data_IF_286369304352
#
_entry.id   IF_286369304352
#
_cell.length_a   1.000
_cell.length_b   1.000
_cell.length_c   1.000
_cell.angle_alpha   90.00
_cell.angle_beta   90.00
_cell.angle_gamma   90.00
#
_symmetry.space_group_name_H-M   'P 1'
#
loop_
_entity.id
_entity.type
_entity.pdbx_description
1 polymer ?
#
# COMPACT_ATOMS: atom_id res chain seq x y z
N UNK A 1 -3.26 23.71 9.12
CA UNK A 1 -2.28 22.99 7.38
C UNK A 1 -2.59 21.75 8.10
N UNK A 2 -3.47 20.80 7.55
CA UNK A 2 -3.78 19.17 7.43
C UNK A 2 -2.82 18.44 8.76
N UNK A 3 -1.48 18.52 8.62
CA UNK A 3 -0.80 17.54 9.42
C UNK A 3 0.29 18.26 10.49
N UNK A 4 -0.42 19.15 11.27
CA UNK A 4 0.25 19.90 12.11
C UNK A 4 0.36 18.91 13.03
N UNK A 5 2.12 18.76 13.43
CA UNK A 5 2.54 17.88 14.20
C UNK A 5 4.11 18.44 14.69
N UNK A 6 4.63 18.21 16.35
CA UNK A 6 5.83 18.27 16.47
C UNK A 6 6.17 16.95 16.68
N UNK A 7 7.74 17.24 17.00
CA UNK A 7 8.95 16.26 16.67
C UNK A 7 8.75 15.47 18.28
N UNK A 8 8.24 15.86 19.23
CA UNK A 8 7.80 15.57 21.09
C UNK A 8 6.35 14.63 20.75
N UNK A 9 5.01 15.40 20.17
CA UNK A 9 3.97 14.65 19.73
C UNK A 9 3.98 12.97 18.58
N UNK A 10 5.09 13.35 17.39
CA UNK A 10 5.41 11.98 17.04
C UNK A 10 6.21 10.55 18.07
N UNK A 11 7.07 11.12 18.26
CA UNK A 11 7.83 10.62 19.30
C UNK A 11 6.84 9.53 20.25
N UNK A 12 5.95 10.98 21.22
CA UNK A 12 4.85 10.26 21.82
C UNK A 12 3.91 9.09 21.31
N UNK A 13 3.34 9.30 19.73
CA UNK A 13 2.40 8.15 19.21
C UNK A 13 2.87 7.48 18.70
N UNK A 14 4.04 7.31 18.35
CA UNK A 14 5.09 6.27 18.10
C UNK A 14 5.62 5.08 19.07
N UNK A 15 6.31 5.57 20.35
CA UNK A 15 6.68 5.10 21.49
C UNK A 15 5.87 4.51 22.43
N UNK A 16 4.67 5.17 22.98
CA UNK A 16 4.04 5.68 24.11
C UNK A 16 2.82 5.42 24.27
N UNK A 17 1.81 5.47 22.42
CA UNK A 17 0.81 5.16 22.87
C UNK A 17 0.47 3.99 21.85
N UNK A 18 -0.75 3.86 21.98
CA UNK A 18 -1.36 2.12 21.81
C UNK A 18 -1.50 2.37 20.27
N UNK A 19 -1.62 1.79 18.96
CA UNK A 19 -1.82 1.77 17.80
C UNK A 19 -0.77 2.46 16.98
N UNK A 20 0.16 2.25 17.55
CA UNK A 20 1.56 3.02 16.82
C UNK A 20 1.35 2.70 14.93
N UNK A 21 1.36 1.54 14.86
CA UNK A 21 1.27 0.98 12.88
C UNK A 21 -0.16 1.94 12.36
N UNK A 22 -1.28 2.02 13.29
CA UNK A 22 -2.40 3.01 12.80
C UNK A 22 -2.29 4.66 12.88
N UNK A 23 -1.76 4.87 13.71
CA UNK A 23 -0.84 6.56 13.78
C UNK A 23 -0.50 6.81 12.84
N UNK A 24 0.79 6.30 12.06
CA UNK A 24 1.77 6.29 11.02
C UNK A 24 1.07 5.89 9.46
N UNK A 25 -0.05 5.06 9.66
CA UNK A 25 -0.59 4.85 8.29
C UNK A 25 -1.52 5.93 8.56
N UNK A 26 -1.78 6.90 9.34
CA UNK A 26 -3.17 8.22 9.15
C UNK A 26 -1.93 9.44 7.76
N UNK A 27 -0.15 9.24 8.01
CA UNK A 27 0.46 9.63 6.96
C UNK A 27 0.39 9.16 5.81
N UNK A 28 -0.11 7.94 5.29
CA UNK A 28 -0.29 7.53 3.52
C UNK A 28 -1.07 8.58 2.65
N UNK A 29 -1.83 9.41 3.57
CA UNK A 29 -2.44 10.65 2.82
C UNK A 29 -1.67 11.87 2.57
N UNK A 30 -0.63 12.26 3.25
CA UNK A 30 0.44 12.88 3.07
C UNK A 30 1.09 12.78 1.86
N UNK A 31 1.05 11.26 1.40
CA UNK A 31 2.13 10.68 0.34
C UNK A 31 1.68 11.24 -0.48
N UNK A 32 0.26 10.58 -0.72
CA UNK A 32 -0.51 10.87 -1.94
C UNK A 32 -1.04 12.60 -1.89
N UNK A 33 -1.02 13.70 -1.18
CA UNK A 33 -1.19 14.61 -1.47
C UNK A 33 -0.06 15.28 -2.00
N UNK A 34 1.09 14.76 -1.99
CA UNK A 34 2.63 15.47 -2.16
C UNK A 34 3.28 14.41 -3.20
N UNK A 35 2.30 13.57 -4.16
CA UNK A 35 2.77 13.29 -5.37
C UNK A 35 3.72 14.11 -6.65
N UNK A 36 4.19 13.48 -6.91
CA UNK A 36 5.26 14.42 -8.09
C UNK A 36 6.90 15.01 -7.42
N UNK A 37 6.27 15.21 -5.84
CA UNK A 37 8.06 15.29 -5.28
C UNK A 37 8.86 14.02 -5.26
N UNK A 38 10.36 14.26 -6.16
CA UNK A 38 11.21 13.11 -5.77
C UNK A 38 11.12 11.93 -4.70
N UNK A 39 10.92 12.72 -3.61
CA UNK A 39 11.22 12.42 -1.98
C UNK A 39 10.38 11.44 -1.90
N UNK A 40 8.93 12.12 -2.32
CA UNK A 40 7.72 11.36 -2.10
C UNK A 40 7.32 9.87 -2.97
N UNK A 41 7.95 10.55 -4.20
CA UNK A 41 7.66 8.92 -5.18
C UNK A 41 8.68 7.55 -4.58
N UNK A 42 9.82 8.17 -4.38
CA UNK A 42 11.42 7.39 -3.71
C UNK A 42 10.61 6.29 -2.77
N UNK A 43 9.88 7.19 -1.57
CA UNK A 43 9.44 6.59 -0.59
C UNK A 43 8.36 5.54 -0.35
N UNK A 44 7.39 6.15 -1.83
CA UNK A 44 6.71 5.22 -2.08
C UNK A 44 7.19 3.83 -3.14
N UNK A 45 7.99 4.21 -4.05
CA UNK A 45 8.61 3.04 -4.66
C UNK A 45 9.85 2.33 -3.69
N UNK A 46 10.51 2.89 -3.30
CA UNK A 46 10.85 1.62 -2.13
C UNK A 46 10.39 0.95 -1.26
N UNK A 47 9.19 1.48 -0.73
CA UNK A 47 8.41 0.37 0.37
C UNK A 47 7.77 -0.28 -0.34
N UNK A 48 7.10 -0.04 -1.72
CA UNK A 48 6.54 -1.09 -2.20
C UNK A 48 7.76 -2.11 -2.92
N UNK A 49 8.50 -1.74 -3.00
CA UNK A 49 10.31 -2.36 -3.81
C UNK A 49 10.44 -3.58 -2.70
N UNK A 50 10.38 -3.42 -1.41
CA UNK A 50 10.49 -3.90 -0.33
C UNK A 50 9.67 -4.69 -0.11
N UNK A 51 8.25 -4.58 -0.43
CA UNK A 51 7.51 -5.39 0.21
C UNK A 51 7.43 -6.52 -1.22
N UNK A 52 7.49 -6.26 -2.01
CA UNK A 52 7.67 -7.52 -3.61
C UNK A 52 8.57 -8.37 -2.94
N UNK A 53 10.04 -7.43 -3.03
CA UNK A 53 11.22 -8.44 -2.86
C UNK A 53 11.68 -9.46 -1.31
N UNK A 54 11.01 -8.63 -0.18
CA UNK A 54 10.96 -9.45 0.96
C UNK A 54 9.59 -10.38 1.07
N UNK A 55 8.09 -10.11 0.30
CA UNK A 55 7.21 -10.92 0.66
C UNK A 55 6.49 -11.79 -0.79
N UNK A 56 6.37 -11.04 -1.73
CA UNK A 56 5.81 -11.26 -2.80
C UNK A 56 6.99 -12.65 -3.58
N UNK A 57 7.97 -11.80 -4.28
CA UNK A 57 9.11 -12.84 -4.83
C UNK A 57 9.51 -14.09 -3.84
N UNK A 58 9.02 -14.07 -2.84
CA UNK A 58 9.61 -15.35 -2.27
C UNK A 58 8.87 -16.79 -2.39
N UNK A 59 7.42 -16.14 -3.30
CA UNK A 59 6.74 -17.52 -3.88
C UNK A 59 6.48 -17.79 -5.15
N UNK A 60 7.32 -18.91 -5.82
CA UNK A 60 7.00 -19.38 -6.70
C UNK A 60 6.32 -19.02 -7.99
N UNK A 61 4.73 -19.39 -6.95
CA UNK A 61 3.54 -19.10 -7.25
C UNK A 61 3.40 -18.00 -8.06
N UNK A 62 4.15 -16.92 -7.65
CA UNK A 62 3.90 -15.49 -7.89
C UNK A 62 4.12 -15.24 -9.42
N UNK A 63 4.77 -16.13 -10.25
CA UNK A 63 4.88 -16.04 -11.83
C UNK A 63 4.08 -16.63 -12.28
N UNK A 64 3.17 -17.74 -11.12
CA UNK A 64 2.24 -18.40 -12.42
C UNK A 64 0.74 -18.50 -12.43
N UNK A 65 0.84 -17.56 -11.05
CA UNK A 65 -0.56 -16.80 -10.71
C UNK A 65 -0.92 -15.11 -10.60
N UNK A 66 -1.75 -14.76 -11.06
CA UNK A 66 -1.87 -13.66 -11.06
C UNK A 66 -2.33 -12.84 -9.45
N UNK A 67 -1.61 -11.84 -9.03
CA UNK A 67 -1.46 -11.27 -7.10
C UNK A 67 -2.47 -10.34 -7.02
N UNK A 68 -3.52 -10.54 -6.61
CA UNK A 68 -4.33 -9.85 -6.18
C UNK A 68 -4.05 -8.80 -4.72
N UNK A 69 -4.27 -7.54 -4.77
CA UNK A 69 -4.07 -6.79 -3.91
C UNK A 69 -5.63 -6.44 -3.22
N UNK A 70 -5.53 -5.86 -2.02
CA UNK A 70 -6.68 -5.22 -1.18
C UNK A 70 -6.29 -4.31 0.02
N UNK A 71 -6.80 -3.12 0.23
CA UNK A 71 -6.87 -2.76 1.52
C UNK A 71 -6.86 -1.02 0.86
N UNK A 72 -6.77 -0.20 1.97
CA UNK A 72 -6.47 1.71 1.10
C UNK A 72 -5.59 2.01 0.72
N UNK A 73 -4.62 1.10 1.08
CA UNK A 73 -2.98 1.86 0.94
C UNK A 73 -3.13 1.36 -0.51
N UNK A 74 -2.86 -0.28 -0.63
CA UNK A 74 -2.82 -0.36 -2.32
C UNK A 74 -3.80 -0.26 -3.23
N UNK A 75 -5.37 0.76 -3.08
CA UNK A 75 -6.04 1.26 -3.89
C UNK A 75 -5.57 2.52 -4.00
N UNK A 76 -4.91 3.22 -2.99
CA UNK A 76 -4.37 4.89 -2.90
C UNK A 76 -3.45 4.81 -4.18
N UNK A 77 -1.93 3.57 -4.16
CA UNK A 77 -1.09 3.68 -4.60
C UNK A 77 -1.42 2.82 -5.71
N UNK A 78 -2.07 2.01 -6.49
CA UNK A 78 -2.41 1.35 -7.56
C UNK A 78 -1.59 1.64 -8.69
N UNK A 79 -0.79 2.63 -9.10
CA UNK A 79 -0.59 2.97 -10.23
C UNK A 79 0.89 2.51 -9.91
N UNK A 80 1.51 2.67 -8.63
CA UNK A 80 2.97 1.83 -8.25
C UNK A 80 2.36 0.83 -8.42
N UNK A 81 1.96 -0.11 -7.62
CA UNK A 81 1.95 -1.55 -7.79
C UNK A 81 1.83 -2.27 -8.68
N UNK A 82 1.00 -1.79 -9.99
CA UNK A 82 0.75 -1.84 -11.46
C UNK A 82 2.35 -1.83 -12.07
N UNK A 83 3.01 -0.97 -12.11
CA UNK A 83 4.68 -0.20 -12.36
C UNK A 83 5.54 -1.68 -11.75
N UNK A 84 5.55 -1.73 -10.36
CA UNK A 84 6.04 -3.05 -10.20
C UNK A 84 5.63 -4.44 -10.39
N UNK A 85 4.49 -4.77 -10.96
CA UNK A 85 3.82 -6.24 -11.45
C UNK A 85 4.60 -6.64 -12.50
N UNK A 86 4.66 -5.17 -13.50
CA UNK A 86 5.16 -4.92 -14.74
C UNK A 86 6.98 -5.17 -14.71
N UNK A 87 7.08 -4.52 -13.87
CA UNK A 87 8.76 -4.65 -13.36
C UNK A 87 9.73 -5.63 -13.21
N UNK A 88 8.86 -6.55 -12.42
CA UNK A 88 8.68 -7.92 -11.70
C UNK A 88 8.91 -9.14 -12.48
N UNK A 89 7.45 -8.64 -13.67
CA UNK A 89 7.30 -9.26 -14.53
C UNK A 89 6.51 -10.65 -13.86
N UNK A 90 5.69 -10.18 -13.03
CA UNK A 90 4.34 -10.53 -12.52
C UNK A 90 2.81 -10.45 -13.34
N UNK A 91 1.93 -11.17 -12.89
CA UNK A 91 0.62 -10.71 -13.67
C UNK A 91 0.13 -10.01 -12.49
N UNK A 92 -0.41 -8.81 -12.41
CA UNK A 92 -1.23 -8.10 -11.78
C UNK A 92 -3.07 -8.74 -12.20
N UNK A 93 -3.30 -8.83 -11.03
CA UNK A 93 -4.83 -9.36 -10.63
C UNK A 93 -5.74 -7.87 -10.32
N UNK A 94 -6.45 -8.10 -9.40
CA UNK A 94 -7.55 -7.39 -8.66
C UNK A 94 -7.05 -6.40 -8.13
N UNK A 95 -6.93 -5.02 -7.79
CA UNK A 95 -6.86 -4.04 -6.80
C UNK A 95 -8.02 -3.56 -5.93
N UNK A 96 -8.46 -3.90 -5.13
CA UNK A 96 -9.40 -3.67 -4.30
C UNK A 96 -9.65 -2.78 -2.84
N UNK A 97 -10.61 -1.81 -3.09
CA UNK A 97 -10.08 -0.56 -1.63
C UNK A 97 -10.71 -1.89 -0.51
N UNK A 98 -11.78 -2.43 -0.29
CA UNK A 98 -12.73 -3.10 0.63
C UNK A 98 -12.90 -4.36 -0.04
N UNK A 99 -12.53 -5.56 0.31
CA UNK A 99 -12.86 -7.12 0.42
C UNK A 99 -14.07 -7.23 0.19
N UNK A 100 -15.20 -6.38 0.63
CA UNK A 100 -16.58 -6.63 0.58
C UNK A 100 -17.21 -6.82 -0.90
N UNK A 101 -16.87 -5.42 -1.34
CA UNK A 101 -17.49 -5.27 -2.48
C UNK A 101 -17.56 -6.45 -3.34
N UNK A 102 -16.13 -7.33 -3.50
CA UNK A 102 -16.13 -8.68 -4.85
C UNK A 102 -16.52 -9.55 -4.25
N UNK A 103 -17.09 -9.73 -3.05
CA UNK A 103 -17.82 -10.77 -2.32
C UNK A 103 -19.02 -10.98 -2.29
N UNK A 104 -19.37 -9.15 -2.25
CA UNK A 104 -21.06 -8.99 -2.94
C UNK A 104 -21.25 -9.53 -4.44
N UNK A 105 -20.01 -9.15 -5.04
CA UNK A 105 -20.24 -9.53 -7.06
C UNK A 105 -20.16 -10.99 -6.78
N UNK A 106 -19.52 -11.72 -6.11
CA UNK A 106 -19.54 -13.11 -6.20
C UNK A 106 -20.70 -13.67 -6.01
N UNK A 107 -21.67 -13.58 -4.82
CA UNK A 107 -22.47 -13.96 -4.33
C UNK A 107 -23.84 -13.52 -5.10
N UNK A 108 -23.64 -12.90 -5.83
CA UNK A 108 -24.51 -11.95 -7.26
C UNK A 108 -24.52 -13.11 -8.32
N UNK A 109 -23.22 -13.43 -8.66
CA UNK A 109 -23.71 -14.09 -10.15
C UNK A 109 -23.62 -15.66 -9.72
N UNK A 110 -24.37 -16.23 -9.34
CA UNK A 110 -25.03 -17.32 -8.62
C UNK A 110 -26.68 -17.16 -8.56
#
# INVERSE_FOLDING_TARGET
>A
SRYQTSPHEILDNVYKKPLPNRYLAGFAGFLDENRGHFMIENIIEDGFNDFFFQHILKYRESWTHPIHFTGSIAYLFKDVLKDMCNTYEVQLGRIMQNPMDGLIRYHQEN
#
